data_IF_305698776492
#
_entry.id   IF_305698776492
#
_cell.length_a   1.000
_cell.length_b   1.000
_cell.length_c   1.000
_cell.angle_alpha   90.00
_cell.angle_beta   90.00
_cell.angle_gamma   90.00
#
_symmetry.space_group_name_H-M   'P 1'
#
loop_
_entity.id
_entity.type
_entity.pdbx_description
1 polymer ?
#
# COMPACT_ATOMS: atom_id res chain seq x y z
N UNK A 1 -26.45 -7.96 -0.44
CA UNK A 1 -25.83 -8.59 0.51
C UNK A 1 -26.73 -9.36 1.92
N UNK A 2 -26.68 -10.31 1.94
CA UNK A 2 -26.48 -11.07 3.84
C UNK A 2 -25.77 -11.25 4.67
N UNK A 3 -25.88 -11.22 6.20
CA UNK A 3 -25.38 -11.57 7.23
C UNK A 3 -24.41 -12.09 7.10
N UNK A 4 -24.81 -13.22 6.30
CA UNK A 4 -23.70 -14.52 6.01
C UNK A 4 -22.74 -14.22 5.20
N UNK A 5 -22.86 -13.73 4.12
CA UNK A 5 -21.85 -12.81 3.34
C UNK A 5 -20.64 -12.61 4.24
N UNK A 6 -21.27 -11.60 5.34
CA UNK A 6 -20.33 -10.39 6.07
C UNK A 6 -19.62 -11.22 7.24
N UNK A 7 -20.06 -12.27 7.76
CA UNK A 7 -19.63 -13.51 8.45
C UNK A 7 -18.41 -14.18 7.98
N UNK A 8 -18.72 -14.57 6.52
CA UNK A 8 -17.59 -15.60 5.65
C UNK A 8 -16.49 -14.42 5.67
N UNK A 9 -16.25 -12.91 5.22
CA UNK A 9 -15.69 -12.20 5.07
C UNK A 9 -14.61 -12.21 5.98
N UNK A 10 -15.49 -12.15 7.00
CA UNK A 10 -14.99 -11.60 8.91
C UNK A 10 -14.13 -12.44 9.03
N UNK A 11 -14.96 -14.09 8.90
CA UNK A 11 -13.76 -15.74 9.27
C UNK A 11 -12.95 -15.49 8.23
N UNK A 12 -13.04 -15.37 6.96
CA UNK A 12 -11.76 -15.04 6.31
C UNK A 12 -10.96 -14.05 5.93
N UNK A 13 -10.77 -12.91 6.78
CA UNK A 13 -10.11 -11.93 7.63
C UNK A 13 -9.47 -12.96 8.11
N UNK A 14 -9.84 -13.21 9.10
CA UNK A 14 -8.97 -14.15 9.98
C UNK A 14 -7.70 -15.31 10.20
N UNK A 15 -8.19 -15.35 9.02
CA UNK A 15 -7.06 -16.22 8.06
C UNK A 15 -5.72 -15.93 7.67
N UNK A 16 -5.61 -14.62 7.55
CA UNK A 16 -4.46 -13.26 7.62
C UNK A 16 -3.58 -13.42 9.09
N UNK A 17 -3.89 -13.47 10.36
CA UNK A 17 -3.22 -13.64 11.66
C UNK A 17 -2.86 -14.77 11.97
N UNK A 18 -3.87 -16.04 11.33
CA UNK A 18 -3.63 -17.41 11.74
C UNK A 18 -2.41 -17.82 10.55
N UNK A 19 -2.44 -17.37 10.08
CA UNK A 19 -1.52 -18.20 8.74
C UNK A 19 -0.35 -17.13 8.99
N UNK A 20 0.03 -15.85 9.77
CA UNK A 20 0.89 -15.14 10.39
C UNK A 20 1.50 -15.67 11.41
N UNK A 21 0.56 -16.36 12.32
CA UNK A 21 1.47 -16.89 13.88
C UNK A 21 1.72 -18.44 13.05
N UNK A 22 0.86 -19.24 12.47
CA UNK A 22 1.88 -20.45 11.74
C UNK A 22 3.04 -20.24 10.95
N UNK A 23 3.10 -19.30 10.47
CA UNK A 23 4.42 -18.67 9.59
C UNK A 23 5.47 -18.42 10.65
N UNK A 24 5.78 -18.27 11.78
CA UNK A 24 6.29 -17.76 12.67
C UNK A 24 7.13 -16.17 12.45
N UNK A 25 5.68 -15.34 11.66
CA UNK A 25 5.68 -13.90 11.40
C UNK A 25 6.76 -13.61 10.07
N UNK A 26 6.93 -14.54 9.75
CA UNK A 26 7.76 -14.54 8.43
C UNK A 26 7.10 -13.78 7.21
N UNK A 27 5.69 -13.95 6.89
CA UNK A 27 4.70 -13.45 5.75
C UNK A 27 3.87 -13.01 6.47
N UNK A 28 3.23 -11.97 6.11
CA UNK A 28 2.39 -10.50 6.29
C UNK A 28 1.29 -10.95 6.28
N UNK A 29 0.76 -10.36 7.53
CA UNK A 29 -1.65 -11.21 7.44
C UNK A 29 -1.60 -11.10 6.07
N UNK A 30 -1.70 -9.75 5.17
CA UNK A 30 -2.56 -9.89 3.92
C UNK A 30 -2.19 -11.15 3.51
N UNK A 31 -1.69 -11.59 2.96
CA UNK A 31 -1.06 -13.03 2.52
C UNK A 31 -2.25 -13.89 2.55
N UNK A 32 -2.23 -14.21 4.00
CA UNK A 32 -3.49 -14.83 4.44
C UNK A 32 -4.65 -14.81 4.08
N UNK A 33 -4.98 -12.80 4.08
CA UNK A 33 -6.32 -12.49 3.60
C UNK A 33 -6.83 -12.70 2.72
N UNK A 34 -5.58 -12.50 1.49
CA UNK A 34 -5.62 -12.90 -0.15
C UNK A 34 -6.22 -14.25 -0.71
N UNK A 35 -5.36 -14.91 0.30
CA UNK A 35 -5.57 -16.52 0.18
C UNK A 35 -7.20 -17.20 0.24
N UNK A 36 -7.20 -16.58 1.63
CA UNK A 36 -8.64 -16.92 2.24
C UNK A 36 -9.55 -16.19 1.19
N UNK A 37 -9.11 -14.98 0.49
CA UNK A 37 -10.38 -14.37 -0.15
C UNK A 37 -10.28 -15.30 -1.56
N UNK A 38 -9.12 -15.79 -2.26
CA UNK A 38 -9.31 -16.94 -3.00
C UNK A 38 -10.44 -18.17 -2.48
N UNK A 39 -9.82 -18.87 -1.58
CA UNK A 39 -10.54 -20.18 -0.82
C UNK A 39 -12.33 -19.53 -1.02
N UNK A 40 -13.00 -18.22 -0.28
CA UNK A 40 -14.24 -18.30 -0.10
C UNK A 40 -14.72 -17.63 -1.81
N UNK A 41 -13.98 -17.19 -2.74
CA UNK A 41 -14.22 -16.94 -3.85
C UNK A 41 -14.74 -17.78 -5.05
N UNK A 42 -15.39 -17.26 -6.00
CA UNK A 42 -15.87 -17.99 -7.31
C UNK A 42 -15.56 -18.87 -7.71
N UNK A 43 -13.69 -19.19 -7.35
CA UNK A 43 -13.05 -19.71 -7.95
C UNK A 43 -12.74 -21.36 -7.06
N UNK A 44 -12.93 -21.47 -5.99
CA UNK A 44 -13.38 -22.37 -5.04
C UNK A 44 -14.45 -22.52 -4.51
N UNK A 45 -14.67 -22.09 -3.49
CA UNK A 45 -16.15 -21.79 -2.64
C UNK A 45 -17.70 -21.50 -3.39
N UNK A 46 -17.46 -20.35 -3.79
CA UNK A 46 -18.47 -19.40 -4.63
C UNK A 46 -19.24 -19.18 -3.20
N UNK A 47 -18.32 -18.69 -2.27
CA UNK A 47 -19.57 -18.21 -1.01
C UNK A 47 -19.86 -16.78 -0.91
N UNK A 48 -18.38 -15.96 -1.31
CA UNK A 48 -18.73 -14.48 -1.85
C UNK A 48 -18.42 -14.02 -3.05
N UNK A 49 -19.52 -13.23 -3.37
CA UNK A 49 -19.45 -12.86 -5.05
C UNK A 49 -19.07 -11.29 -4.92
N UNK A 50 -17.72 -11.20 -5.14
CA UNK A 50 -17.18 -9.60 -5.52
C UNK A 50 -18.09 -8.65 -6.21
N UNK A 51 -18.95 -9.08 -7.42
CA UNK A 51 -19.88 -8.14 -7.88
C UNK A 51 -20.96 -7.82 -7.30
N UNK A 52 -21.37 -8.27 -5.88
CA UNK A 52 -22.43 -7.72 -5.39
C UNK A 52 -22.32 -6.62 -5.21
N UNK A 53 -23.17 -5.42 -5.08
CA UNK A 53 -23.08 -4.08 -5.22
C UNK A 53 -22.48 -3.49 -4.02
N UNK A 54 -22.87 -4.19 -2.87
CA UNK A 54 -22.60 -3.76 -1.15
C UNK A 54 -21.22 -4.40 -0.83
N UNK A 55 -20.77 -5.35 -1.49
CA UNK A 55 -19.44 -6.05 -1.13
C UNK A 55 -18.83 -4.91 -1.67
N UNK A 56 -18.95 -5.05 -3.24
CA UNK A 56 -18.11 -3.96 -4.04
C UNK A 56 -17.89 -2.43 -3.79
N UNK A 57 -18.68 -1.63 -2.75
CA UNK A 57 -18.72 -1.08 -1.95
C UNK A 57 -17.72 -0.80 -0.87
N UNK A 58 -18.44 -1.85 -0.04
CA UNK A 58 -17.12 -2.19 1.12
C UNK A 58 -15.89 -2.27 0.71
N UNK A 59 -15.56 -3.04 -0.45
CA UNK A 59 -14.32 -2.99 -0.65
C UNK A 59 -13.91 -2.13 -0.88
N UNK A 60 -14.26 -1.20 -1.68
CA UNK A 60 -13.70 0.10 -2.34
C UNK A 60 -13.46 1.10 -0.99
N UNK A 61 -14.48 1.08 0.22
CA UNK A 61 -13.85 1.51 1.27
C UNK A 61 -13.12 1.22 2.14
N UNK A 62 -12.83 0.22 2.02
CA UNK A 62 -11.38 -1.12 2.82
C UNK A 62 -10.47 0.08 1.63
N UNK A 63 -10.54 -0.26 0.21
CA UNK A 63 -9.65 0.27 -0.32
C UNK A 63 -8.89 1.81 -0.51
N UNK A 64 -10.37 2.93 0.35
CA UNK A 64 -9.72 4.05 0.48
C UNK A 64 -9.27 4.06 1.71
N UNK A 65 -9.69 3.11 2.77
CA UNK A 65 -9.55 3.12 4.27
C UNK A 65 -7.43 2.37 4.16
N UNK A 66 -7.16 1.58 3.16
CA UNK A 66 -5.75 1.02 3.16
C UNK A 66 -4.86 2.14 2.57
N UNK A 67 -5.02 3.03 1.74
CA UNK A 67 -4.70 4.20 0.96
C UNK A 67 -4.38 5.15 1.75
N UNK A 68 -5.42 5.51 2.97
CA UNK A 68 -5.23 6.44 4.30
C UNK A 68 -4.61 5.94 5.17
N UNK A 69 -4.56 5.01 5.66
CA UNK A 69 -3.57 4.04 6.52
C UNK A 69 -1.69 4.16 6.02
N UNK A 70 -1.62 4.12 4.24
CA UNK A 70 -0.46 4.18 3.68
C UNK A 70 0.03 5.78 3.80
N UNK A 71 -0.98 6.84 3.27
CA UNK A 71 -0.85 8.02 3.28
C UNK A 71 -0.27 8.37 4.95
N UNK A 72 -1.27 7.83 6.36
CA UNK A 72 -0.59 8.50 7.24
C UNK A 72 0.57 7.78 7.86
N UNK A 73 1.14 6.76 7.80
CA UNK A 73 2.59 6.30 7.78
C UNK A 73 3.74 7.04 7.34
N UNK A 74 3.30 7.84 6.24
CA UNK A 74 4.45 8.36 5.56
C UNK A 74 5.27 9.30 6.68
N UNK A 75 6.27 8.90 7.32
CA UNK A 75 7.26 9.41 7.92
C UNK A 75 7.98 11.24 7.33
N UNK A 76 6.58 12.02 7.19
CA UNK A 76 7.33 13.23 6.46
C UNK A 76 7.49 13.85 7.27
N UNK A 77 7.68 13.67 8.82
CA UNK A 77 7.95 14.95 9.74
C UNK A 77 9.21 14.62 10.82
N UNK A 78 9.72 13.52 9.66
CA UNK A 78 11.17 13.08 10.46
C UNK A 78 12.47 13.69 9.46
N UNK A 79 12.83 14.41 10.37
CA UNK A 79 14.08 15.32 10.10
C UNK A 79 15.44 14.12 9.64
N UNK A 80 15.46 13.06 9.85
CA UNK A 80 16.59 12.35 9.71
C UNK A 80 15.70 11.73 8.13
N UNK A 81 14.87 11.15 8.02
CA UNK A 81 14.30 10.70 6.99
C UNK A 81 14.71 12.26 5.81
N UNK A 82 14.48 13.30 5.71
CA UNK A 82 14.44 14.52 4.96
C UNK A 82 16.31 14.96 4.84
N UNK A 83 17.13 14.08 5.65
CA UNK A 83 18.29 14.05 5.39
C UNK A 83 18.85 13.08 4.59
N UNK A 84 17.95 11.37 4.93
CA UNK A 84 18.34 10.82 3.55
C UNK A 84 17.58 11.01 2.58
N UNK A 85 16.82 12.00 2.35
CA UNK A 85 15.61 12.00 0.91
C UNK A 85 16.73 12.44 -0.55
N UNK A 86 17.75 13.14 -0.38
CA UNK A 86 18.52 13.00 -1.54
C UNK A 86 18.75 11.44 -1.85
N UNK A 87 19.57 10.84 -0.90
CA UNK A 87 20.10 9.57 -1.72
C UNK A 87 19.12 8.70 -1.67
N UNK A 88 18.16 8.90 -0.88
CA UNK A 88 17.04 7.81 -1.35
C UNK A 88 16.40 8.14 -2.60
N UNK A 89 16.05 9.38 -3.26
CA UNK A 89 15.06 9.82 -4.13
C UNK A 89 16.21 9.75 -5.28
N UNK A 90 17.09 9.66 -5.19
CA UNK A 90 18.29 9.51 -6.43
C UNK A 90 17.88 7.62 -6.61
N UNK A 91 17.95 7.23 -5.65
CA UNK A 91 17.76 5.59 -5.55
C UNK A 91 16.48 4.90 -6.17
N UNK A 92 15.51 6.28 -5.22
CA UNK A 92 14.55 5.69 -6.52
C UNK A 92 14.04 5.95 -7.73
N UNK A 93 14.48 6.99 -7.92
CA UNK A 93 15.28 7.39 -9.71
C UNK A 93 15.74 6.75 -10.76
N UNK A 94 16.86 6.12 -9.72
CA UNK A 94 18.01 5.19 -11.03
C UNK A 94 16.25 3.96 -10.95
N UNK A 95 15.37 3.80 -9.86
CA UNK A 95 14.46 2.52 -9.94
C UNK A 95 13.56 2.45 -10.84
N UNK A 96 13.01 3.87 -10.90
CA UNK A 96 12.25 3.98 -11.95
C UNK A 96 12.78 4.33 -13.07
N UNK A 97 14.02 4.49 -13.39
CA UNK A 97 14.44 4.49 -14.66
C UNK A 97 14.57 3.15 -15.38
N UNK A 98 15.21 2.17 -14.53
CA UNK A 98 15.62 0.73 -14.60
C UNK A 98 14.14 -0.36 -14.63
N UNK A 99 12.57 0.58 -14.11
CA UNK A 99 11.84 -0.28 -14.37
C UNK A 99 11.17 0.03 -15.65
N UNK A 100 11.06 0.86 -16.76
CA UNK A 100 10.90 1.37 -17.53
C UNK A 100 11.21 -0.04 -18.54
N UNK A 101 12.51 -0.15 -18.90
CA UNK A 101 12.73 -1.73 -19.69
C UNK A 101 12.60 -2.88 -18.64
N UNK A 102 12.68 -2.91 -17.92
CA UNK A 102 11.80 -4.13 -17.03
C UNK A 102 10.40 -4.34 -17.09
N UNK A 103 9.37 -3.14 -17.17
CA UNK A 103 8.45 -3.32 -17.61
C UNK A 103 8.19 -3.94 -19.30
N UNK A 104 8.77 -3.47 -20.08
CA UNK A 104 8.83 -3.51 -21.67
C UNK A 104 9.18 -5.19 -21.46
N UNK A 105 10.36 -5.48 -21.06
CA UNK A 105 10.16 -7.03 -20.87
C UNK A 105 9.67 -8.04 -20.77
N UNK A 106 8.71 -7.70 -19.42
CA UNK A 106 7.80 -8.17 -18.89
C UNK A 106 6.51 -8.36 -19.80
N UNK A 107 5.98 -7.06 -20.66
CA UNK A 107 4.73 -6.73 -21.08
C UNK A 107 5.40 -8.03 -22.65
N UNK A 108 6.50 -7.76 -23.12
CA UNK A 108 7.03 -9.10 -23.95
C UNK A 108 6.83 -10.06 -23.59
N UNK A 109 6.96 -10.99 -22.71
CA UNK A 109 7.13 -12.08 -21.83
C UNK A 109 5.10 -12.56 -21.79
N UNK A 110 4.36 -11.70 -21.28
CA UNK A 110 3.00 -11.77 -21.55
C UNK A 110 2.28 -11.58 -22.87
N UNK A 111 2.41 -11.45 -23.84
CA UNK A 111 2.47 -10.54 -24.61
C UNK A 111 0.93 -9.95 -24.85
N UNK A 112 1.42 -9.20 -23.90
CA UNK A 112 0.35 -7.28 -23.66
C UNK A 112 1.16 -6.27 -23.90
N UNK A 113 0.01 -5.36 -24.02
CA UNK A 113 0.10 -3.98 -24.03
C UNK A 113 0.94 -3.41 -22.48
N UNK A 114 0.56 -4.34 -21.75
CA UNK A 114 0.38 -3.19 -20.57
C UNK A 114 1.90 -2.62 -20.41
N UNK A 115 2.77 -2.73 -20.55
CA UNK A 115 4.25 -2.20 -20.38
C UNK A 115 4.34 -1.09 -19.01
N UNK A 116 3.60 -0.19 -19.25
CA UNK A 116 3.44 0.92 -18.43
C UNK A 116 3.27 0.73 -16.80
N UNK A 117 2.47 -0.50 -16.77
CA UNK A 117 1.35 -0.55 -16.00
C UNK A 117 2.56 -1.47 -14.98
N UNK A 118 3.45 -2.24 -15.34
CA UNK A 118 4.41 -3.22 -15.18
C UNK A 118 5.61 -2.43 -14.71
N UNK A 119 6.06 -1.58 -15.29
CA UNK A 119 7.04 -0.52 -15.19
C UNK A 119 6.90 0.03 -13.56
N UNK A 120 5.52 0.77 -13.29
CA UNK A 120 4.92 1.10 -11.99
C UNK A 120 5.03 0.29 -11.19
N UNK A 121 4.58 -1.11 -11.23
CA UNK A 121 4.48 -2.04 -10.23
C UNK A 121 6.30 -2.18 -10.23
N UNK A 122 6.81 -2.43 -11.09
CA UNK A 122 8.40 -2.77 -10.53
C UNK A 122 8.97 -1.36 -9.99
N UNK A 123 8.77 -0.35 -10.11
CA UNK A 123 9.21 0.79 -8.93
C UNK A 123 8.78 1.53 -8.03
N UNK A 124 7.94 0.46 -7.88
CA UNK A 124 6.46 0.69 -6.54
C UNK A 124 7.84 0.20 -5.09
N UNK A 125 7.23 0.94 -4.02
CA UNK A 125 7.69 0.38 -2.81
C UNK A 125 6.36 0.38 -2.31
N UNK A 126 7.02 -0.23 -0.66
CA UNK A 126 5.50 -0.42 0.35
C UNK A 126 6.38 0.46 1.64
N UNK A 127 6.40 1.49 2.07
CA UNK A 127 6.72 1.77 3.58
C UNK A 127 5.81 1.00 4.86
N UNK A 128 4.36 0.93 4.20
CA UNK A 128 3.75 0.46 4.94
C UNK A 128 4.00 -1.03 5.62
N UNK A 129 4.80 -1.60 4.68
CA UNK A 129 5.37 -3.09 4.67
C UNK A 129 7.14 -2.72 5.60
N UNK A 130 7.70 -2.03 5.02
CA UNK A 130 8.96 -2.36 5.51
C UNK A 130 9.46 -1.43 6.93
N UNK A 131 8.59 -0.22 7.26
CA UNK A 131 8.46 0.52 8.81
C UNK A 131 8.35 -0.16 9.70
N UNK A 132 6.79 -1.35 9.69
CA UNK A 132 6.95 -1.96 10.68
C UNK A 132 7.88 -3.20 10.70
N UNK A 133 8.47 -3.69 9.86
CA UNK A 133 9.69 -4.81 9.89
C UNK A 133 11.05 -4.12 10.25
N UNK A 134 11.33 -2.51 9.82
CA UNK A 134 12.29 -2.04 10.74
C UNK A 134 12.32 -1.77 12.08
N UNK A 135 11.12 -1.48 12.64
CA UNK A 135 10.76 -1.16 14.02
C UNK A 135 10.85 -2.10 14.83
N UNK A 136 10.44 -3.51 14.29
CA UNK A 136 10.33 -4.59 15.07
C UNK A 136 11.97 -5.10 15.38
N UNK A 137 12.57 -4.97 14.12
CA UNK A 137 14.11 -5.36 14.16
C UNK A 137 14.93 -4.46 15.12
N UNK A 138 14.56 -3.07 15.40
CA UNK A 138 15.24 -2.14 16.07
C UNK A 138 16.50 -1.66 15.41
N UNK A 139 16.54 -1.72 13.83
CA UNK A 139 17.19 -1.40 13.01
C UNK A 139 17.36 0.32 12.76
N UNK A 140 18.56 0.52 12.93
CA UNK A 140 19.07 2.09 12.52
C UNK A 140 20.63 2.70 11.86
N UNK A 141 20.35 3.16 10.81
CA UNK A 141 21.74 3.54 10.93
C UNK A 141 21.17 4.76 9.48
N UNK A 142 22.31 4.99 8.70
CA UNK A 142 22.47 5.57 7.62
C UNK A 142 21.86 4.65 6.07
N UNK A 143 22.22 3.87 6.10
CA UNK A 143 21.61 2.70 5.16
C UNK A 143 19.93 2.54 5.63
N UNK A 144 19.85 2.06 6.69
CA UNK A 144 18.34 2.05 6.99
C UNK A 144 17.28 3.41 6.37
N UNK A 145 18.17 5.15 6.68
CA UNK A 145 17.26 5.86 6.56
C UNK A 145 17.28 6.22 5.18
N UNK A 146 18.08 5.74 4.26
CA UNK A 146 18.28 5.65 3.03
C UNK A 146 16.77 4.67 1.86
N UNK A 147 17.20 3.40 2.45
CA UNK A 147 16.26 2.18 2.15
C UNK A 147 14.56 2.85 2.14
N UNK A 148 14.79 3.43 3.48
CA UNK A 148 13.47 3.76 4.12
C UNK A 148 12.31 5.30 2.89
N UNK A 149 13.48 6.05 2.79
CA UNK A 149 13.48 7.25 2.09
C UNK A 149 13.45 6.64 0.42
N UNK A 150 14.34 5.98 -0.08
CA UNK A 150 13.78 5.31 -1.01
C UNK A 150 12.61 4.58 -1.47
N UNK A 151 12.17 3.77 -0.66
CA UNK A 151 10.38 2.87 -0.58
C UNK A 151 9.29 3.94 -0.57
N UNK A 152 9.62 5.21 0.46
CA UNK A 152 8.80 6.31 0.70
C UNK A 152 8.23 7.39 -0.25
N UNK A 153 9.37 7.58 -0.96
CA UNK A 153 9.65 8.33 -2.72
C UNK A 153 8.96 7.34 -3.41
N UNK A 154 9.22 6.39 -3.84
CA UNK A 154 8.91 5.25 -4.39
C UNK A 154 7.42 4.85 -4.65
N UNK A 155 6.83 4.91 -3.78
CA UNK A 155 5.60 4.48 -3.19
C UNK A 155 4.81 5.72 -3.60
N UNK A 156 5.28 7.29 -3.51
CA UNK A 156 4.49 7.99 -3.43
C UNK A 156 4.23 8.50 -5.28
N UNK A 157 5.49 8.29 -5.89
CA UNK A 157 5.85 8.32 -7.38
C UNK A 157 4.84 7.71 -7.61
N UNK A 158 4.57 6.20 -7.44
CA UNK A 158 3.86 5.44 -8.52
C UNK A 158 2.74 5.41 -7.86
N UNK A 159 1.97 5.83 -6.15
CA UNK A 159 0.38 5.86 -6.41
C UNK A 159 0.06 6.82 -7.35
N UNK A 160 0.90 7.74 -7.41
CA UNK A 160 0.64 9.13 -8.59
C UNK A 160 0.16 8.58 -9.55
N UNK A 161 1.18 7.47 -9.99
CA UNK A 161 1.27 7.44 -11.36
C UNK A 161 0.58 6.04 -12.01
N UNK A 162 -0.08 5.46 -10.92
CA UNK A 162 -0.95 4.10 -10.76
C UNK A 162 -2.50 4.83 -12.12
N UNK A 163 -3.03 6.14 -10.97
CA UNK A 163 -4.40 5.90 -12.48
C UNK A 163 -3.89 6.91 -13.90
N UNK A 164 -2.69 7.19 -14.12
CA UNK A 164 -2.37 7.74 -15.20
C UNK A 164 -1.94 6.51 -16.23
N UNK A 165 -1.63 5.66 -15.75
CA UNK A 165 -0.92 4.54 -16.62
C UNK A 165 -2.11 3.19 -16.76
N UNK A 166 -2.81 3.30 -16.29
CA UNK A 166 -4.53 2.38 -16.14
C UNK A 166 -5.55 3.12 -17.13
N UNK A 167 -5.39 4.40 -17.39
CA UNK A 167 -6.30 4.94 -18.08
C UNK A 167 -5.98 6.11 -19.15
N UNK A 168 -4.42 5.67 -19.79
CA UNK A 168 -3.55 6.22 -20.95
C UNK A 168 -4.92 7.24 -22.06
N UNK A 169 -5.93 6.69 -22.63
CA UNK A 169 -6.77 7.50 -23.00
C UNK A 169 -7.66 8.82 -22.28
N UNK A 170 -7.31 8.92 -21.20
CA UNK A 170 -8.11 9.91 -20.34
C UNK A 170 -7.16 10.64 -18.87
N UNK A 171 -5.62 10.54 -19.32
CA UNK A 171 -4.61 11.34 -18.56
C UNK A 171 -4.94 12.85 -18.13
N UNK A 172 -5.52 13.90 -19.49
CA UNK A 172 -5.47 14.98 -19.09
C UNK A 172 -7.41 14.96 -18.03
N UNK A 173 -8.26 14.33 -17.99
CA UNK A 173 -9.57 14.08 -17.04
C UNK A 173 -8.81 13.66 -15.32
N UNK A 174 -8.13 12.26 -15.41
CA UNK A 174 -7.54 12.12 -14.64
C UNK A 174 -6.41 13.13 -13.58
N UNK A 175 -5.40 14.01 -14.86
CA UNK A 175 -4.65 14.91 -14.10
C UNK A 175 -5.65 15.89 -13.39
N UNK A 176 -6.46 16.29 -13.90
CA UNK A 176 -7.50 17.20 -13.51
C UNK A 176 -8.45 16.77 -12.28
N UNK A 177 -8.75 15.34 -12.45
CA UNK A 177 -9.13 14.81 -11.33
C UNK A 177 -8.46 14.98 -9.93
N UNK A 178 -7.20 14.38 -10.11
CA UNK A 178 -6.02 14.76 -9.07
C UNK A 178 -5.41 15.73 -8.57
N UNK A 179 -5.47 17.20 -9.66
CA UNK A 179 -6.02 18.34 -9.14
C UNK A 179 -6.86 18.90 -8.03
N UNK A 180 -7.77 18.36 -8.95
CA UNK A 180 -9.28 18.78 -7.89
C UNK A 180 -8.60 17.83 -6.53
N UNK A 181 -8.75 16.53 -6.26
CA UNK A 181 -8.24 16.07 -5.05
C UNK A 181 -7.24 16.68 -3.80
N UNK A 182 -5.75 17.08 -5.13
CA UNK A 182 -4.74 18.07 -4.05
C UNK A 182 -5.67 19.30 -3.98
N UNK A 183 -6.25 19.83 -4.56
CA UNK A 183 -6.75 21.41 -4.03
C UNK A 183 -7.36 21.16 -3.06
N UNK A 184 -8.62 20.34 -2.88
CA UNK A 184 -9.57 19.81 -1.77
C UNK A 184 -8.58 19.74 -0.84
N UNK A 185 -7.63 18.62 -0.84
CA UNK A 185 -6.84 18.65 0.33
C UNK A 185 -6.10 19.77 0.99
N UNK A 186 -5.72 20.42 0.18
CA UNK A 186 -4.90 21.76 0.64
C UNK A 186 -6.14 22.77 0.99
N UNK A 187 -6.90 23.02 0.79
CA UNK A 187 -8.07 23.57 1.04
C UNK A 187 -8.50 23.48 2.26
N UNK A 188 -8.99 22.04 2.55
CA UNK A 188 -9.22 21.21 4.07
C UNK A 188 -8.23 21.32 4.97
N UNK A 189 -6.91 21.11 4.58
CA UNK A 189 -5.55 21.25 5.88
C UNK A 189 -6.25 23.02 6.25
N UNK A 190 -5.65 24.00 5.45
CA UNK A 190 -5.69 25.24 5.33
C UNK A 190 -6.93 25.25 6.38
N UNK A 191 -7.92 25.07 6.13
CA UNK A 191 -9.08 25.31 7.00
C UNK A 191 -9.21 24.77 8.46
N UNK A 192 -8.56 22.92 8.76
CA UNK A 192 -8.55 22.66 9.92
C UNK A 192 -7.16 23.50 10.19
N UNK A 193 -6.05 24.17 9.46
CA UNK A 193 -5.13 25.22 10.65
C UNK A 193 -5.57 26.12 10.93
N UNK A 194 -6.59 27.14 10.47
CA UNK A 194 -7.20 27.92 10.90
C UNK A 194 -8.10 27.70 11.99
N UNK A 195 -8.76 27.40 11.83
CA UNK A 195 -10.04 26.53 12.65
C UNK A 195 -9.34 25.93 14.08
N UNK A 196 -8.34 25.58 13.93
CA UNK A 196 -7.38 24.58 15.37
C UNK A 196 -6.93 25.82 16.50
N UNK A 197 -7.10 27.06 15.61
CA UNK A 197 -6.96 28.17 16.59
C UNK A 197 -7.59 29.13 17.53
N UNK A 198 -9.18 28.32 16.80
CA UNK A 198 -10.32 28.61 18.01
C UNK A 198 -10.61 28.14 19.46
N UNK A 199 -11.02 29.20 20.37
CA UNK A 199 -11.01 28.13 21.83
C UNK A 199 -12.66 27.83 21.44
N UNK A 200 -13.72 27.38 20.80
CA UNK A 200 -14.90 26.46 20.71
C UNK A 200 -14.33 25.23 20.52
N UNK A 201 -13.43 25.31 19.22
CA UNK A 201 -12.77 24.03 18.91
C UNK A 201 -12.07 23.10 19.73
N UNK A 202 -10.96 23.88 20.40
CA UNK A 202 -10.95 23.30 21.23
C UNK A 202 -11.43 22.62 22.62
N UNK A 203 -12.35 23.61 22.83
CA UNK A 203 -13.44 23.31 24.01
C UNK A 203 -14.26 22.00 23.87
N UNK A 204 -14.49 21.52 22.09
CA UNK A 204 -15.60 21.00 21.88
C UNK A 204 -14.37 19.36 21.44
N UNK A 205 -12.95 19.86 21.20
CA UNK A 205 -12.16 18.65 21.20
C UNK A 205 -11.91 17.86 23.17
N UNK A 206 -11.75 18.97 23.73
CA UNK A 206 -11.86 18.75 25.06
C UNK A 206 -12.72 18.14 25.78
N UNK A 207 -14.10 18.11 25.36
CA UNK A 207 -14.96 17.68 25.92
C UNK A 207 -15.11 15.89 24.75
N UNK A 208 -14.79 16.10 23.92
CA UNK A 208 -14.69 15.23 22.95
C UNK A 208 -13.88 14.01 23.23
N UNK A 209 -12.81 14.43 24.02
CA UNK A 209 -11.78 13.63 24.54
C UNK A 209 -12.51 12.77 25.97
N UNK A 210 -12.94 13.64 26.99
CA UNK A 210 -13.56 13.31 28.12
C UNK A 210 -15.24 12.56 27.92
N UNK A 211 -15.74 12.68 27.02
CA UNK A 211 -16.99 12.10 26.54
C UNK A 211 -16.63 10.78 25.54
N UNK A 212 -15.38 10.03 25.42
CA UNK A 212 -15.30 9.50 23.99
C UNK A 212 -16.28 9.47 22.60
N UNK A 213 -16.24 10.56 22.48
CA UNK A 213 -17.16 10.80 21.32
C UNK A 213 -15.95 10.97 19.78
N UNK A 214 -14.95 10.34 20.09
CA UNK A 214 -14.03 10.14 18.76
C UNK A 214 -13.80 11.49 17.52
N UNK A 215 -14.35 12.27 18.11
CA UNK A 215 -14.35 13.72 17.00
C UNK A 215 -13.13 13.61 15.85
N UNK A 216 -12.21 13.59 16.63
CA UNK A 216 -10.72 13.44 15.60
C UNK A 216 -11.36 12.53 14.86
N UNK A 217 -11.72 11.48 14.51
CA UNK A 217 -12.21 10.23 14.04
C UNK A 217 -12.72 10.57 12.70
N UNK A 218 -13.90 10.75 13.55
CA UNK A 218 -15.13 11.07 12.44
C UNK A 218 -14.81 12.22 11.26
N UNK A 219 -14.31 13.69 12.36
CA UNK A 219 -13.15 14.44 10.95
C UNK A 219 -12.60 13.66 9.91
N UNK A 220 -11.71 12.77 10.41
CA UNK A 220 -10.67 12.06 9.83
C UNK A 220 -11.44 11.33 8.34
N UNK A 221 -12.59 10.74 9.13
CA UNK A 221 -13.25 9.69 7.95
C UNK A 221 -14.49 11.11 7.21
N UNK A 222 -14.43 12.04 7.48
CA UNK A 222 -15.62 12.73 7.09
C UNK A 222 -14.24 13.12 5.50
N UNK A 223 -13.37 13.81 6.21
CA UNK A 223 -12.09 14.26 4.78
C UNK A 223 -12.26 13.23 3.92
N UNK A 224 -11.66 11.87 4.48
CA UNK A 224 -11.51 10.76 3.41
C UNK A 224 -12.73 10.81 2.27
N UNK A 225 -14.24 10.98 3.36
CA UNK A 225 -15.22 10.74 2.01
C UNK A 225 -15.51 12.16 1.35
N UNK A 226 -15.15 12.66 1.72
CA UNK A 226 -15.26 13.84 0.63
C UNK A 226 -14.15 14.05 -0.10
N UNK A 227 -12.79 13.33 0.17
CA UNK A 227 -12.01 13.74 -0.87
C UNK A 227 -12.35 12.01 -1.74
N UNK A 228 -12.81 10.86 -1.55
CA UNK A 228 -13.17 10.34 -2.38
C UNK A 228 -14.39 10.37 -3.59
N UNK A 229 -15.16 11.25 -2.94
CA UNK A 229 -16.68 11.77 -3.78
C UNK A 229 -16.26 12.70 -4.95
N UNK A 230 -15.08 13.87 -4.42
CA UNK A 230 -14.37 14.61 -5.18
C UNK A 230 -13.46 13.89 -6.13
N UNK A 231 -12.83 12.72 -5.92
CA UNK A 231 -11.94 12.05 -6.68
C UNK A 231 -13.44 11.23 -8.15
N UNK A 232 -13.91 10.47 -7.49
CA UNK A 232 -15.19 9.77 -8.12
C UNK A 232 -15.88 10.62 -9.38
N UNK A 233 -16.40 12.14 -8.58
CA UNK A 233 -17.20 13.30 -9.83
C UNK A 233 -15.61 13.64 -10.58
N UNK A 234 -14.73 14.18 -9.67
CA UNK A 234 -13.41 13.91 -11.38
C UNK A 234 -13.20 13.10 -11.80
N UNK A 235 -13.42 12.41 -12.02
CA UNK A 235 -13.30 10.86 -12.44
C UNK A 235 -11.38 10.72 -12.61
N UNK A 236 -11.11 10.63 -11.07
CA UNK A 236 -10.17 10.35 -10.99
C UNK A 236 -10.21 8.87 -9.59
N UNK A 237 -9.04 8.13 -9.42
CA UNK A 237 -9.02 7.01 -8.29
C UNK A 237 -9.26 7.54 -6.70
N UNK A 238 -10.19 6.70 -6.33
CA UNK A 238 -10.21 6.86 -5.00
C UNK A 238 -8.89 6.62 -3.99
N UNK A 239 -7.81 5.92 -4.79
CA UNK A 239 -6.48 5.69 -4.73
C UNK A 239 -5.71 7.65 -4.03
N UNK A 240 -6.02 8.48 -4.94
CA UNK A 240 -5.61 9.67 -4.83
C UNK A 240 -6.15 9.91 -3.42
N UNK A 241 -7.68 9.77 -3.26
CA UNK A 241 -8.41 10.49 -2.39
C UNK A 241 -7.99 10.46 -0.58
N UNK A 242 -7.71 8.72 -0.72
CA UNK A 242 -7.17 7.73 0.54
C UNK A 242 -5.82 8.32 0.70
N UNK A 243 -4.95 8.47 -0.28
CA UNK A 243 -3.80 9.27 0.06
C UNK A 243 -3.36 10.03 0.50
N UNK A 244 -3.97 11.15 -0.10
CA UNK A 244 -3.76 12.85 -0.14
C UNK A 244 -4.98 13.27 1.92
N UNK A 245 -5.75 12.17 1.91
CA UNK A 245 -6.35 12.34 3.48
C UNK A 245 -5.06 11.83 4.54
N UNK A 246 -4.86 10.90 4.30
CA UNK A 246 -3.70 10.51 5.24
C UNK A 246 -2.43 11.53 5.43
N UNK A 247 -1.70 11.46 4.16
CA UNK A 247 -0.76 12.33 3.77
C UNK A 247 -0.96 13.88 4.94
N UNK A 248 -2.44 14.08 4.44
CA UNK A 248 -2.78 15.82 5.51
C UNK A 248 -3.16 14.92 7.05
N UNK A 249 -3.12 14.11 7.40
CA UNK A 249 -3.16 13.27 8.70
C UNK A 249 -1.67 13.54 9.55
N UNK A 250 -0.62 13.19 8.67
CA UNK A 250 0.74 13.00 8.80
C UNK A 250 1.63 13.95 8.60
N UNK A 251 0.81 15.53 7.92
CA UNK A 251 1.29 16.58 7.93
C UNK A 251 0.78 17.41 9.29
N UNK A 252 -0.47 17.13 9.47
CA UNK A 252 -0.99 17.71 10.70
C UNK A 252 -0.01 17.62 11.92
N UNK A 253 0.00 16.23 12.13
CA UNK A 253 0.51 15.57 13.25
C UNK A 253 -0.65 15.28 14.35
N UNK A 254 -1.91 14.37 13.98
CA UNK A 254 -2.88 14.18 14.52
C UNK A 254 -2.00 13.36 15.94
N UNK A 255 -2.92 13.50 16.80
CA UNK A 255 -2.86 12.72 18.26
C UNK A 255 -2.31 11.25 17.93
N UNK A 256 -1.78 10.61 18.81
CA UNK A 256 -1.25 8.67 18.80
C UNK A 256 -2.55 8.02 18.96
N UNK A 257 -3.66 8.87 20.28
CA UNK A 257 -5.33 7.96 19.69
C UNK A 257 -5.84 8.07 18.31
N UNK A 258 -5.93 9.00 17.57
CA UNK A 258 -6.38 9.17 16.39
C UNK A 258 -5.45 8.22 15.39
N UNK A 259 -4.32 8.10 15.29
CA UNK A 259 -3.57 6.58 14.96
C UNK A 259 -4.49 5.22 15.13
N UNK A 260 -4.39 5.27 16.60
CA UNK A 260 -5.21 3.66 17.32
C UNK A 260 -6.30 3.75 17.27
N UNK A 261 -7.00 4.86 16.66
CA UNK A 261 -8.45 4.82 16.26
C UNK A 261 -8.50 4.36 15.24
N UNK A 262 -7.58 4.94 14.10
CA UNK A 262 -8.01 4.69 12.68
C UNK A 262 -7.66 3.08 12.15
N UNK A 263 -6.06 2.81 13.08
CA UNK A 263 -5.67 1.51 12.87
C UNK A 263 -6.43 0.69 13.24
N UNK A 264 -7.93 0.62 13.91
CA UNK A 264 -8.93 -0.27 14.65
C UNK A 264 -9.76 -0.88 13.95
N UNK A 265 -10.33 0.47 12.93
CA UNK A 265 -11.17 0.59 12.34
C UNK A 265 -10.40 -0.21 10.66
N UNK A 266 -9.40 0.42 10.27
CA UNK A 266 -8.84 0.11 9.04
C UNK A 266 -8.68 -1.59 9.34
N UNK A 267 -7.38 -1.83 10.10
CA UNK A 267 -6.67 -2.77 9.91
C UNK A 267 -7.67 -4.11 10.65
N UNK A 268 -8.61 -3.67 11.34
CA UNK A 268 -9.80 -4.47 11.87
C UNK A 268 -10.94 -5.12 11.10
N UNK A 269 -11.05 -4.39 9.90
CA UNK A 269 -12.32 -4.36 9.52
C UNK A 269 -12.07 -4.51 7.95
N UNK A 270 -12.12 -2.85 7.53
CA UNK A 270 -12.35 -2.63 6.29
C UNK A 270 -10.29 -3.01 5.52
N UNK A 271 -9.53 -3.20 6.02
CA UNK A 271 -8.45 -3.83 4.64
C UNK A 271 -8.24 -5.27 4.96
N UNK A 272 -8.90 -6.06 6.24
CA UNK A 272 -8.89 -7.14 6.16
C UNK A 272 -10.61 -7.77 4.66
N UNK A 273 -10.76 -6.53 4.99
CA UNK A 273 -12.73 -7.37 3.94
C UNK A 273 -11.92 -6.82 2.31
N UNK A 274 -10.92 -5.57 2.71
CA UNK A 274 -10.79 -5.19 0.96
C UNK A 274 -9.83 -6.04 0.32
N UNK A 275 -8.73 -7.00 1.25
CA UNK A 275 -8.05 -7.89 0.64
C UNK A 275 -8.83 -9.40 0.31
N UNK A 276 -9.75 -9.80 1.22
CA UNK A 276 -10.45 -10.96 0.85
C UNK A 276 -11.14 -10.67 -0.14
N UNK A 277 -11.78 -9.60 -0.47
CA UNK A 277 -12.49 -9.56 -2.27
C UNK A 277 -11.48 -8.92 -3.06
N UNK A 278 -10.03 -8.58 -2.65
CA UNK A 278 -9.08 -8.58 -4.13
C UNK A 278 -9.21 -9.76 -4.52
N UNK A 279 -8.76 -10.61 -3.26
CA UNK A 279 -8.45 -12.44 -3.27
C UNK A 279 -9.84 -13.19 -4.15
N UNK A 280 -11.05 -12.81 -3.66
CA UNK A 280 -12.19 -13.39 -4.48
C UNK A 280 -12.41 -12.79 -5.98
N UNK A 281 -11.65 -12.01 -6.40
CA UNK A 281 -11.11 -11.38 -7.50
C UNK A 281 -10.12 -12.34 -8.52
N UNK A 282 -9.23 -12.71 -7.89
CA UNK A 282 -8.41 -13.60 -8.82
C UNK A 282 -8.86 -14.93 -8.96
N UNK A 283 -8.18 -14.98 -10.27
CA UNK A 283 -7.91 -16.52 -11.04
C UNK A 283 -6.29 -16.93 -11.12
N UNK A 284 -6.36 -18.01 -9.98
CA UNK A 284 -5.34 -18.82 -9.91
C UNK A 284 -5.26 -20.03 -10.14
N UNK A 285 -6.07 -20.38 -10.86
CA UNK A 285 -6.42 -21.71 -11.41
C UNK A 285 -6.21 -20.85 -13.29
N UNK A 286 -6.59 -20.14 -13.83
CA UNK A 286 -6.15 -19.37 -14.80
C UNK A 286 -5.04 -19.42 -14.99
N UNK A 287 -3.89 -18.55 -13.94
CA UNK A 287 -2.49 -18.28 -13.54
C UNK A 287 -1.54 -19.89 -13.68
N UNK A 288 -2.31 -20.92 -13.14
CA UNK A 288 -1.49 -22.09 -13.16
C UNK A 288 -1.57 -22.42 -14.53
N UNK A 289 -2.88 -22.55 -15.30
CA UNK A 289 -3.02 -23.05 -16.31
C UNK A 289 -2.38 -22.41 -17.42
N UNK A 290 -2.11 -21.19 -17.38
CA UNK A 290 -1.41 -19.99 -18.66
C UNK A 290 -0.06 -20.05 -18.05
N UNK A 291 0.68 -20.72 -19.02
CA UNK A 291 2.31 -20.91 -18.73
C UNK A 291 2.57 -19.55 -18.87
N UNK A 292 2.41 -18.66 -20.09
CA UNK A 292 2.92 -16.90 -19.93
C UNK A 292 2.33 -16.00 -18.68
N UNK A 293 1.32 -16.91 -18.33
CA UNK A 293 1.08 -15.94 -17.03
C UNK A 293 1.54 -16.01 -16.46
N UNK A 294 2.27 -17.58 -15.72
CA UNK A 294 2.96 -17.71 -14.71
C UNK A 294 4.72 -17.21 -14.70
N UNK A 295 5.12 -17.40 -16.41
CA UNK A 295 5.99 -16.76 -16.88
C UNK A 295 5.95 -15.42 -16.33
N UNK A 296 4.93 -14.62 -16.53
CA UNK A 296 4.66 -12.88 -16.13
C UNK A 296 4.90 -12.89 -14.75
N UNK A 297 4.08 -13.86 -13.55
CA UNK A 297 4.45 -13.44 -12.27
C UNK A 297 5.89 -13.83 -12.11
N UNK A 298 6.79 -14.73 -12.12
CA UNK A 298 8.02 -15.38 -12.00
C UNK A 298 8.72 -13.86 -12.62
N UNK A 299 8.66 -13.59 -13.58
CA UNK A 299 9.31 -12.40 -14.58
C UNK A 299 9.59 -11.60 -13.71
N UNK A 300 8.07 -10.69 -13.46
CA UNK A 300 7.75 -9.50 -12.50
C UNK A 300 8.73 -9.80 -11.21
N UNK A 301 8.78 -10.77 -10.68
CA UNK A 301 9.34 -11.01 -9.36
C UNK A 301 10.76 -10.73 -9.57
N UNK A 302 11.09 -11.91 -10.19
CA UNK A 302 12.78 -11.71 -10.55
C UNK A 302 13.09 -10.51 -11.36
N UNK A 303 12.77 -9.88 -11.74
CA UNK A 303 12.38 -8.21 -12.82
C UNK A 303 12.84 -7.43 -11.29
N UNK A 304 12.12 -7.41 -10.45
CA UNK A 304 12.02 -6.15 -9.43
C UNK A 304 13.26 -6.20 -8.68
N UNK A 305 13.36 -7.72 -8.00
CA UNK A 305 14.88 -8.26 -7.13
C UNK A 305 15.96 -7.28 -8.25
N UNK A 306 15.88 -7.28 -9.64
CA UNK A 306 17.43 -7.42 -10.43
C UNK A 306 17.37 -5.57 -10.37
N UNK A 307 15.81 -5.09 -10.64
CA UNK A 307 16.01 -3.38 -10.83
C UNK A 307 16.78 -2.76 -9.67
N UNK A 308 16.04 -3.56 -8.23
CA UNK A 308 16.82 -2.81 -7.05
C UNK A 308 18.01 -3.35 -6.68
N UNK A 309 18.43 -4.35 -6.52
CA UNK A 309 20.05 -4.84 -6.96
C UNK A 309 20.83 -3.78 -7.56
N UNK A 310 20.51 -3.64 -8.97
CA UNK A 310 21.21 -2.96 -10.04
C UNK A 310 21.20 -1.23 -9.46
N UNK A 311 20.00 -0.81 -8.95
CA UNK A 311 20.15 0.33 -8.57
C UNK A 311 20.99 0.45 -7.17
N UNK A 312 21.30 -0.89 -6.69
CA UNK A 312 21.90 -0.59 -5.51
C UNK A 312 23.49 -0.21 -5.77
N UNK A 313 23.62 -1.25 -6.97
CA UNK A 313 25.07 -1.16 -7.22
C UNK A 313 25.41 0.04 -7.80
N UNK A 314 24.24 1.14 -8.67
CA UNK A 314 24.45 2.16 -9.27
C UNK A 314 25.15 2.77 -8.47
N UNK A 315 24.32 3.18 -7.00
CA UNK A 315 23.85 3.96 -5.81
C UNK A 315 25.18 3.54 -4.76
N UNK A 316 25.99 2.12 -5.20
CA UNK A 316 26.77 1.87 -3.96
C UNK A 316 26.31 1.55 -2.67
N UNK A 317 25.16 0.90 -2.59
CA UNK A 317 24.78 0.34 -1.19
C UNK A 317 24.72 -1.56 -1.18
N UNK A 318 24.16 -1.71 0.07
CA UNK A 318 24.58 -3.19 0.17
C UNK A 318 23.44 -4.06 -0.47
N UNK A 319 23.64 -5.27 -1.02
CA UNK A 319 22.76 -5.91 -1.22
C UNK A 319 21.51 -6.29 -0.41
N UNK A 320 21.62 -6.38 1.00
CA UNK A 320 20.64 -6.68 2.32
C UNK A 320 19.45 -5.05 1.78
N UNK A 321 20.29 -3.93 1.76
CA UNK A 321 19.46 -2.78 1.61
C UNK A 321 18.19 -2.46 0.13
N UNK A 322 19.16 -3.55 -0.90
CA UNK A 322 18.48 -3.55 -2.46
C UNK A 322 16.88 -4.35 -1.99
N UNK A 323 17.93 -5.97 -0.98
CA UNK A 323 16.35 -6.92 -0.88
C UNK A 323 15.11 -6.34 0.11
N UNK A 324 15.77 -5.44 0.89
CA UNK A 324 14.44 -4.92 1.54
C UNK A 324 13.97 -3.78 1.24
N UNK A 325 14.62 -2.92 0.08
CA UNK A 325 14.09 -1.67 -0.49
C UNK A 325 12.48 -2.82 -1.71
N UNK A 326 12.94 -3.78 -1.84
CA UNK A 326 11.91 -4.61 -2.96
C UNK A 326 10.33 -4.57 -2.27
N UNK A 327 10.03 -4.39 -0.70
CA UNK A 327 8.81 -4.49 -0.70
C UNK A 327 7.60 -4.08 -1.68
N UNK A 328 6.43 -4.63 -1.87
CA UNK A 328 5.16 -4.06 -2.53
C UNK A 328 4.20 -5.00 -2.23
N UNK A 329 2.59 -3.64 -2.20
CA UNK A 329 1.67 -4.50 -1.48
C UNK A 329 0.69 -2.79 -1.91
N UNK A 330 0.66 -2.43 -1.75
CA UNK A 330 -0.11 -0.85 -1.73
C UNK A 330 -0.67 -0.52 -3.62
N UNK A 331 0.54 -0.55 -4.03
CA UNK A 331 0.43 -0.48 -5.70
C UNK A 331 0.13 -1.05 -6.18
N UNK A 332 0.72 -2.82 -6.12
CA UNK A 332 0.12 -4.28 -6.70
C UNK A 332 -1.07 -4.29 -6.51
N UNK A 333 -1.41 -4.03 -5.62
CA UNK A 333 -3.14 -4.47 -4.99
C UNK A 333 -3.83 -3.06 -5.76
N UNK A 334 -3.60 -2.03 -5.69
CA UNK A 334 -4.38 -0.82 -6.45
C UNK A 334 -4.31 -0.90 -7.99
N UNK A 335 -3.63 -1.40 -8.40
CA UNK A 335 -3.11 -2.02 -10.07
C UNK A 335 -3.80 -2.77 -10.42
N UNK A 336 -3.87 -4.21 -9.62
CA UNK A 336 -4.98 -5.31 -9.60
C UNK A 336 -6.72 -4.59 -9.62
N UNK A 337 -7.08 -4.14 -8.17
CA UNK A 337 -8.30 -3.53 -8.02
C UNK A 337 -8.75 -2.74 -9.07
N UNK A 338 -8.19 -1.66 -9.40
CA UNK A 338 -8.24 -0.96 -10.11
C UNK A 338 -8.61 -1.38 -11.74
N UNK A 339 -7.39 -2.26 -11.87
CA UNK A 339 -7.78 -2.67 -13.35
C UNK A 339 -8.69 -3.88 -13.67
N UNK A 340 -8.92 -4.28 -12.78
CA UNK A 340 -9.92 -5.46 -12.38
C UNK A 340 -11.83 -4.90 -12.82
N UNK A 341 -11.76 -3.39 -11.81
CA UNK A 341 -12.87 -2.54 -11.38
C UNK A 341 -13.72 -1.77 -13.25
N UNK A 342 -12.28 -1.74 -13.87
CA UNK A 342 -12.12 -0.69 -14.91
C UNK A 342 -12.57 -1.53 -16.21
N UNK A 343 -11.76 -2.77 -16.22
CA UNK A 343 -11.84 -3.84 -17.08
C UNK A 343 -11.00 -3.45 -17.95
N UNK A 344 -9.95 -3.20 -17.13
CA UNK A 344 -8.30 -2.94 -17.82
C UNK A 344 -7.49 -4.58 -18.42
N UNK A 345 -7.63 -4.83 -16.90
CA UNK A 345 -7.47 -5.82 -16.81
C UNK A 345 -7.88 -7.36 -16.50
N UNK A 346 -7.27 -8.35 -17.14
CA UNK A 346 -7.93 -9.95 -16.96
C UNK A 346 -7.69 -10.38 -15.84
N UNK A 347 -8.44 -11.12 -14.88
CA UNK A 347 -8.46 -11.66 -13.65
C UNK A 347 -7.02 -12.23 -13.56
N UNK A 348 -6.52 -13.44 -14.58
CA UNK A 348 -5.03 -13.82 -14.72
C UNK A 348 -3.93 -12.51 -14.61
N UNK A 349 -4.10 -11.82 -15.40
CA UNK A 349 -2.76 -11.03 -15.07
C UNK A 349 -3.15 -10.23 -14.20
N UNK A 350 -4.09 -9.70 -13.10
CA UNK A 350 -4.55 -9.07 -12.02
C UNK A 350 -3.75 -10.59 -10.93
N UNK A 351 -3.78 -11.39 -11.30
CA UNK A 351 -3.37 -13.10 -10.10
C UNK A 351 -1.98 -12.39 -10.47
N UNK A 352 -1.27 -12.15 -11.59
CA UNK A 352 0.14 -12.69 -11.78
C UNK A 352 1.06 -11.68 -11.03
N UNK A 353 0.02 -10.01 -11.16
CA UNK A 353 0.71 -8.73 -10.60
C UNK A 353 0.93 -9.45 -8.90
N UNK A 354 -0.44 -9.56 -8.74
CA UNK A 354 -0.39 -9.62 -7.18
C UNK A 354 -0.16 -11.06 -5.95
N UNK A 355 0.45 -12.25 -6.96
CA UNK A 355 1.86 -13.43 -6.92
C UNK A 355 3.18 -12.85 -6.82
N UNK A 356 3.66 -12.43 -7.72
CA UNK A 356 4.97 -10.73 -7.63
C UNK A 356 4.97 -10.26 -6.80
N UNK A 357 4.22 -9.52 -6.28
CA UNK A 357 3.94 -8.70 -4.81
C UNK A 357 4.22 -9.65 -3.34
N UNK A 358 3.46 -10.72 -3.51
CA UNK A 358 3.19 -11.48 -2.35
C UNK A 358 5.16 -12.09 -2.10
N UNK A 359 5.89 -12.06 -3.57
CA UNK A 359 6.91 -12.74 -3.48
C UNK A 359 7.81 -11.90 -2.89
N UNK A 360 7.64 -10.65 -3.63
CA UNK A 360 8.57 -9.40 -2.94
C UNK A 360 8.82 -9.05 -1.33
N UNK A 361 7.19 -9.40 -1.04
CA UNK A 361 7.46 -9.22 0.75
C UNK A 361 8.35 -10.15 1.48
N UNK A 362 8.20 -11.46 0.65
CA UNK A 362 9.52 -12.87 1.25
C UNK A 362 10.96 -11.87 1.27
N UNK A 363 11.03 -11.55 -0.10
CA UNK A 363 12.35 -11.45 -0.26
C UNK A 363 13.10 -10.41 0.31
N UNK A 364 11.87 -9.09 0.38
CA UNK A 364 11.99 -7.75 1.49
C UNK A 364 12.05 -8.25 3.17
N UNK A 365 11.57 -9.25 3.73
CA UNK A 365 11.64 -9.49 4.85
C UNK A 365 13.21 -10.26 5.23
N UNK A 366 13.89 -11.37 3.83
CA UNK A 366 15.14 -11.21 4.25
C UNK A 366 16.24 -10.44 4.08
N UNK A 367 15.95 -9.62 3.09
CA UNK A 367 16.72 -8.17 3.12
C UNK A 367 17.26 -7.63 4.22
N UNK A 368 15.54 -7.15 4.95
CA UNK A 368 15.81 -6.91 6.55
C UNK A 368 16.29 -7.08 7.32
N UNK A 369 16.32 -9.19 7.61
CA UNK A 369 17.00 -9.74 8.59
C UNK A 369 19.20 -10.05 7.70
N UNK A 370 19.17 -10.08 6.59
CA UNK A 370 20.03 -9.14 6.44
C UNK A 370 20.78 -8.20 6.76
N UNK A 371 20.06 -7.05 7.17
CA UNK A 371 20.15 -5.69 7.53
C UNK A 371 20.75 -6.16 8.82
N UNK A 372 20.62 -6.47 9.98
CA UNK A 372 20.67 -6.96 11.04
C UNK A 372 22.54 -7.29 11.38
N UNK A 373 23.00 -6.74 12.86
CA UNK A 373 24.28 -7.04 13.21
C UNK A 373 24.30 -8.23 13.08
N UNK A 374 25.87 -8.57 12.69
CA UNK A 374 25.78 -10.27 12.87
C UNK A 374 26.56 -10.57 14.43
N UNK A 375 26.85 -9.38 14.89
CA UNK A 375 27.27 -9.75 16.60
C UNK A 375 26.10 -9.36 17.46
N UNK A 376 25.60 -9.64 18.65
CA UNK A 376 24.79 -9.41 19.43
C UNK A 376 25.88 -8.01 20.07
N UNK A 377 25.27 -6.95 20.32
CA UNK A 377 25.96 -5.93 21.17
C UNK A 377 26.17 -6.29 22.49
N UNK A 378 27.18 -6.22 23.42
CA UNK A 378 27.60 -6.94 24.15
C UNK A 378 26.43 -5.59 25.30
N UNK A 379 25.88 -6.77 26.38
CA UNK A 379 24.81 -5.93 27.22
C UNK A 379 25.61 -5.37 27.74
N UNK A 380 25.32 -3.83 27.59
CA UNK A 380 26.09 -2.72 28.32
C UNK A 380 25.23 -3.33 29.86
N UNK A 381 26.29 -3.74 30.65
CA UNK A 381 25.80 -3.71 32.34
C UNK A 381 25.23 -2.82 32.34
N UNK A 382 24.05 -2.49 33.15
CA UNK A 382 23.56 -2.00 34.38
C UNK A 382 24.19 -2.35 35.49
N UNK A 383 25.46 -1.48 35.97
CA UNK A 383 25.83 -1.86 37.28
C UNK A 383 25.35 -0.73 37.50
N UNK A 384 24.65 -0.45 38.42
CA UNK A 384 24.30 -0.04 40.08
C UNK A 384 23.86 1.74 39.77
#
# INVERSE_FOLDING_TARGET
MSFGALVLIVLAGLGGPLFGVATRRFIPVVVGEILAGILVGPAVLGTVHPADATIATLAEVGFAMLMFTVGMHLPLRDRRLALAARAGGMLAGIVCVLAVPAGLLAASIAGSGHAAIYAVVLASGSAAVLLPAIEETGLAGAEVLSVMAQVTIADIITILAVPIVLQPGRVGRVALGGLLVAGAAVALFAAARLLAGHDWLQRVRHLSKLRHWALDLRLSLLVLFVLAWIAQKGGTSILLAGFAAGVMVAVIGGPKRLSTQVRGIADGFFVPLYFVVLGAQLDLAGLVRTPSMLALAAALAVLNVAVHLLAALVGRRSVAGALAATAQLGVPAAVASLGLSEHLLSPVVATAIVASALVSLAVCTAGVEMLRPTAPLPATAHAQ
#
